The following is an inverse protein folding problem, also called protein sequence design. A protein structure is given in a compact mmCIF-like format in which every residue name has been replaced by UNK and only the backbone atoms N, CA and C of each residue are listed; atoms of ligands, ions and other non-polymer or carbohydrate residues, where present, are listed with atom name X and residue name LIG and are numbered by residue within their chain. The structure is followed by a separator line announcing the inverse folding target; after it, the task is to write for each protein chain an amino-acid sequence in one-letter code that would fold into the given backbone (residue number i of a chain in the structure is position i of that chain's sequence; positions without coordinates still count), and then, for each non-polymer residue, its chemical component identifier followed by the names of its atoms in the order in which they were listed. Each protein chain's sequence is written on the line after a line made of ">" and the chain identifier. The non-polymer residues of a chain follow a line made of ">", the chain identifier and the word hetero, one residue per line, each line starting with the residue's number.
data_IF_489250859763
#
_entry.id   IF_489250859763
#
_cell.length_a   1.000
_cell.length_b   1.000
_cell.length_c   1.000
_cell.angle_alpha   90.00
_cell.angle_beta   90.00
_cell.angle_gamma   90.00
#
_symmetry.space_group_name_H-M   'P 1'
#
loop_
_entity.id
_entity.type
_entity.pdbx_description
1 polymer ?
#
# COMPACT_ATOMS: atom_id res chain seq x y z
N UNK A 1 24.44 7.39 37.75
CA UNK A 1 24.62 6.61 36.07
C UNK A 1 23.38 6.03 35.44
N UNK A 2 22.34 6.59 36.42
CA UNK A 2 20.85 5.84 35.85
C UNK A 2 20.02 6.69 34.72
N UNK A 3 20.55 8.16 34.39
CA UNK A 3 19.77 9.39 33.79
C UNK A 3 20.05 9.23 32.47
N UNK A 4 20.90 8.86 32.02
CA UNK A 4 21.46 8.30 30.64
C UNK A 4 20.98 7.71 29.87
N UNK A 5 20.33 6.76 30.56
CA UNK A 5 19.83 5.04 29.78
C UNK A 5 18.28 5.43 30.16
N UNK A 6 18.06 6.57 30.15
CA UNK A 6 16.16 6.64 30.34
C UNK A 6 15.77 7.72 29.06
N UNK A 7 17.03 8.75 29.39
CA UNK A 7 16.98 9.47 28.32
C UNK A 7 17.07 9.22 26.48
N UNK A 8 17.60 7.89 26.94
CA UNK A 8 17.96 7.88 25.06
C UNK A 8 16.90 6.60 25.08
N UNK A 9 16.28 5.69 25.87
CA UNK A 9 14.91 5.16 25.68
C UNK A 9 13.95 5.44 25.63
N UNK A 10 13.76 6.83 25.84
CA UNK A 10 12.11 7.95 25.29
C UNK A 10 12.65 8.50 23.82
N UNK A 11 13.77 8.70 23.46
CA UNK A 11 14.20 9.41 22.34
C UNK A 11 14.08 8.13 20.96
N UNK A 12 14.72 6.82 21.58
CA UNK A 12 14.80 5.86 21.00
C UNK A 12 13.60 5.64 20.43
N UNK A 13 12.28 5.40 21.39
CA UNK A 13 11.01 4.80 20.81
C UNK A 13 10.32 5.76 20.12
N UNK A 14 10.45 7.43 20.20
CA UNK A 14 9.80 8.48 19.64
C UNK A 14 10.19 8.51 17.85
N UNK A 15 11.87 7.93 17.91
CA UNK A 15 12.54 8.08 16.64
C UNK A 15 11.52 6.89 15.84
N UNK A 16 11.36 5.35 16.67
CA UNK A 16 10.42 4.83 15.70
C UNK A 16 9.56 4.90 15.67
N UNK A 17 8.71 5.49 16.48
CA UNK A 17 7.40 6.59 16.04
C UNK A 17 6.93 7.05 15.19
N UNK A 18 8.11 7.77 15.40
CA UNK A 18 8.06 8.93 14.23
C UNK A 18 8.47 8.30 12.66
N UNK A 19 8.97 7.73 12.34
CA UNK A 19 9.66 6.59 11.29
C UNK A 19 8.35 5.71 10.76
N UNK A 20 7.62 5.14 11.92
CA UNK A 20 6.40 4.61 11.42
C UNK A 20 5.11 6.01 10.75
N UNK A 21 5.09 6.98 11.92
CA UNK A 21 4.18 8.12 11.14
C UNK A 21 4.24 8.63 10.12
N UNK A 22 5.73 8.93 9.68
CA UNK A 22 5.89 9.39 8.33
C UNK A 22 5.67 8.24 7.17
N UNK A 23 5.70 7.03 7.29
CA UNK A 23 5.76 6.08 6.31
C UNK A 23 4.23 5.90 6.38
N UNK A 24 3.36 6.32 7.16
CA UNK A 24 1.54 6.73 7.01
C UNK A 24 1.17 7.85 6.97
N UNK A 25 1.61 8.85 6.75
CA UNK A 25 1.52 10.02 6.37
C UNK A 25 1.61 10.27 4.84
N UNK A 26 3.09 9.27 4.48
CA UNK A 26 3.02 9.32 2.60
C UNK A 26 1.65 9.15 2.63
N UNK A 27 0.47 8.65 2.83
CA UNK A 27 -0.22 7.56 2.34
C UNK A 27 -1.70 8.54 3.38
N UNK A 28 -1.47 9.46 3.79
CA UNK A 28 -2.37 10.32 4.75
C UNK A 28 -3.83 10.59 4.14
N UNK A 29 -3.91 10.95 2.91
CA UNK A 29 -5.19 11.42 2.17
C UNK A 29 -5.86 9.86 1.52
N UNK A 30 -4.72 8.81 1.27
CA UNK A 30 -6.10 7.54 0.97
C UNK A 30 -6.79 6.93 1.96
N UNK A 31 -6.09 7.03 3.45
CA UNK A 31 -6.38 6.30 4.85
C UNK A 31 -7.81 6.71 4.92
N UNK A 32 -8.89 6.21 4.95
CA UNK A 32 -9.88 5.91 5.66
C UNK A 32 -10.03 6.44 7.02
N UNK A 33 -11.38 6.93 7.26
CA UNK A 33 -11.90 7.78 8.55
C UNK A 33 -11.25 6.74 9.40
N UNK A 34 -11.41 5.39 10.10
CA UNK A 34 -11.48 4.09 10.57
C UNK A 34 -9.75 3.78 10.72
N UNK A 35 -8.73 4.36 9.47
CA UNK A 35 -7.57 4.00 9.72
C UNK A 35 -6.67 5.16 10.51
N UNK A 36 -7.31 6.45 10.35
CA UNK A 36 -6.60 7.57 10.89
C UNK A 36 -7.26 7.50 12.68
N UNK A 37 -8.17 7.29 12.46
CA UNK A 37 -8.66 6.60 14.22
C UNK A 37 -7.47 6.03 15.08
N UNK A 38 -7.08 4.80 14.09
CA UNK A 38 -6.47 3.53 14.46
C UNK A 38 -4.78 3.95 14.95
N UNK A 39 -4.68 5.47 13.83
CA UNK A 39 -2.69 5.83 14.25
C UNK A 39 -3.11 6.86 15.61
N UNK A 40 -4.47 7.15 15.60
CA UNK A 40 -4.08 8.15 16.68
C UNK A 40 -4.14 7.39 17.89
N UNK A 41 -4.94 6.40 17.97
CA UNK A 41 -5.28 5.27 19.11
C UNK A 41 -3.79 4.28 19.37
N UNK A 42 -2.79 4.36 18.54
CA UNK A 42 -1.23 3.84 18.64
C UNK A 42 -1.51 2.50 18.38
N UNK A 43 -2.54 1.80 17.45
CA UNK A 43 -2.68 0.77 16.88
C UNK A 43 -2.36 0.28 15.49
N UNK A 44 -0.61 0.79 14.96
CA UNK A 44 -0.21 0.86 13.68
C UNK A 44 -0.60 -0.62 13.29
N UNK A 45 -0.17 -2.10 13.77
CA UNK A 45 -0.12 -3.07 13.76
C UNK A 45 -1.05 -3.59 13.05
N UNK A 46 -2.76 -3.07 13.74
CA UNK A 46 -3.76 -3.17 12.83
C UNK A 46 -4.21 -2.42 11.64
N UNK A 47 -3.84 -1.00 11.72
CA UNK A 47 -3.97 -0.25 10.59
C UNK A 47 -3.17 -0.78 9.62
N UNK A 48 -2.25 -1.33 9.64
CA UNK A 48 -0.82 -1.62 8.42
C UNK A 48 -1.49 -3.20 8.01
N UNK A 49 -2.06 -3.94 8.64
CA UNK A 49 -2.72 -5.77 8.26
C UNK A 49 -4.03 -5.39 7.38
N UNK A 50 -4.74 -4.51 8.14
CA UNK A 50 -5.96 -3.71 7.30
C UNK A 50 -5.75 -3.38 6.02
N UNK A 51 -4.70 -2.28 5.97
CA UNK A 51 -4.01 -1.73 4.74
C UNK A 51 -3.60 -2.83 3.90
N UNK A 52 -2.98 -3.63 4.03
CA UNK A 52 -2.67 -4.64 3.37
C UNK A 52 -3.62 -5.80 2.46
N UNK A 53 -4.59 -5.83 3.47
CA UNK A 53 -5.70 -6.84 2.79
C UNK A 53 -6.20 -6.15 2.04
N UNK A 54 -6.43 -4.35 1.96
CA UNK A 54 -7.53 -4.04 1.22
C UNK A 54 -6.25 -4.04 0.02
N UNK A 55 -5.40 -3.59 0.05
CA UNK A 55 -4.27 -3.66 -1.42
C UNK A 55 -4.30 -5.16 -1.99
N UNK A 56 -4.48 -6.08 -1.36
CA UNK A 56 -4.52 -7.65 -2.18
C UNK A 56 -6.27 -7.07 -2.80
N UNK A 57 -6.80 -7.02 -2.19
CA UNK A 57 -7.85 -7.13 -2.90
C UNK A 57 -8.31 -5.85 -4.13
N UNK A 58 -8.03 -4.78 -3.74
CA UNK A 58 -7.48 -3.52 -5.09
C UNK A 58 -6.52 -4.58 -6.14
N UNK A 59 -5.42 -4.75 -5.57
CA UNK A 59 -4.76 -5.83 -6.63
C UNK A 59 -5.65 -7.10 -7.58
N UNK A 60 -6.63 -7.65 -7.18
CA UNK A 60 -6.93 -8.69 -7.43
C UNK A 60 -8.20 -7.70 -8.99
N UNK A 61 -8.93 -6.61 -7.93
CA UNK A 61 -9.84 -6.34 -8.93
C UNK A 61 -8.55 -5.58 -10.10
N UNK A 62 -7.95 -4.89 -9.93
CA UNK A 62 -7.25 -4.05 -10.96
C UNK A 62 -6.64 -5.45 -12.34
N UNK A 63 -6.06 -5.98 -11.95
CA UNK A 63 -5.33 -7.09 -12.42
C UNK A 63 -7.01 -8.22 -13.30
N UNK A 64 -8.07 -8.42 -12.43
CA UNK A 64 -9.71 -8.83 -13.40
C UNK A 64 -9.56 -7.66 -14.36
N UNK A 65 -9.74 -6.61 -13.94
CA UNK A 65 -10.23 -5.16 -15.10
C UNK A 65 -9.05 -5.02 -16.00
N UNK A 66 -7.74 -5.41 -15.69
CA UNK A 66 -6.93 -5.87 -16.89
C UNK A 66 -7.26 -6.83 -18.34
N UNK A 67 -7.54 -7.87 -17.70
CA UNK A 67 -7.73 -8.81 -18.11
C UNK A 67 -9.55 -8.57 -18.93
N UNK A 68 -9.93 -7.89 -18.55
CA UNK A 68 -11.27 -7.92 -19.07
C UNK A 68 -11.20 -6.93 -20.41
N UNK A 69 -10.66 -5.52 -20.09
CA UNK A 69 -10.60 -4.59 -20.99
C UNK A 69 -9.49 -4.77 -21.47
N UNK A 70 -8.31 -5.75 -21.80
CA UNK A 70 -7.88 -6.34 -22.52
C UNK A 70 -8.65 -7.38 -23.94
N UNK A 71 -9.36 -8.08 -23.10
CA UNK A 71 -10.07 -8.61 -23.82
C UNK A 71 -11.18 -8.18 -25.02
N UNK A 72 -12.21 -7.14 -24.37
CA UNK A 72 -12.38 -5.84 -25.19
C UNK A 72 -12.03 -5.53 -26.06
N UNK A 73 -10.83 -4.43 -26.00
CA UNK A 73 -9.54 -3.90 -26.64
C UNK A 73 -10.14 -4.94 -28.01
N UNK A 74 -9.55 -6.27 -28.09
CA UNK A 74 -9.13 -7.32 -28.80
C UNK A 74 -10.15 -7.64 -29.39
N UNK A 75 -11.18 -7.76 -29.49
CA UNK A 75 -13.10 -7.93 -29.36
C UNK A 75 -13.15 -6.91 -30.82
N UNK A 76 -13.05 -5.66 -30.02
CA UNK A 76 -13.18 -4.35 -31.01
C UNK A 76 -12.04 -3.85 -32.03
N UNK A 77 -10.75 -4.47 -31.99
CA UNK A 77 -9.92 -4.80 -33.10
C UNK A 77 -10.48 -5.58 -33.78
N UNK A 78 -11.04 -6.76 -33.54
CA UNK A 78 -11.10 -7.84 -34.32
C UNK A 78 -12.74 -6.96 -35.80
N UNK A 79 -12.82 -6.50 -34.78
CA UNK A 79 -14.68 -6.00 -35.58
C UNK A 79 -14.21 -5.02 -36.27
N UNK A 80 -13.23 -4.42 -35.97
CA UNK A 80 -12.54 -3.17 -36.90
C UNK A 80 -11.96 -3.88 -38.17
N UNK A 81 -11.44 -5.09 -37.87
CA UNK A 81 -10.61 -5.35 -39.52
C UNK A 81 -11.93 -6.38 -40.25
N UNK A 82 -12.97 -6.89 -39.41
CA UNK A 82 -13.91 -6.70 -40.16
C UNK A 82 -14.94 -6.23 -40.90
N UNK A 83 -15.20 -4.86 -40.07
CA UNK A 83 -16.86 -4.22 -40.27
C UNK A 83 -16.16 -2.87 -40.69
N UNK A 84 -15.34 -2.44 -40.54
CA UNK A 84 -14.07 -1.31 -40.99
C UNK A 84 -14.61 -0.06 -40.20
N UNK A 85 -16.19 -0.19 -39.28
CA UNK A 85 -16.62 0.45 -38.61
C UNK A 85 -15.22 1.45 -37.10
N UNK A 86 -14.86 2.32 -37.71
CA UNK A 86 -14.55 3.73 -36.77
C UNK A 86 -14.62 3.83 -35.13
N UNK A 87 -16.07 3.77 -34.76
CA UNK A 87 -16.37 2.81 -33.60
C UNK A 87 -15.83 2.09 -33.05
N UNK A 88 -16.08 1.05 -33.60
CA UNK A 88 -14.94 -0.12 -33.02
C UNK A 88 -13.34 0.35 -32.98
N UNK A 89 -12.93 0.61 -33.55
CA UNK A 89 -11.34 0.94 -33.54
C UNK A 89 -10.95 2.03 -32.02
N UNK A 90 -11.83 3.22 -31.86
CA UNK A 90 -12.01 4.03 -30.91
C UNK A 90 -12.22 2.90 -29.40
N UNK A 91 -13.06 2.18 -29.58
CA UNK A 91 -13.41 1.37 -28.11
C UNK A 91 -12.56 0.35 -28.00
N UNK A 92 -11.83 -0.27 -29.69
CA UNK A 92 -10.55 -0.61 -29.11
C UNK A 92 -9.13 -0.17 -28.46
N UNK A 93 -9.26 1.14 -28.92
CA UNK A 93 -7.89 2.01 -28.24
C UNK A 93 -8.11 2.32 -26.72
N UNK A 94 -9.49 3.06 -26.63
CA UNK A 94 -9.42 3.49 -25.50
C UNK A 94 -9.57 2.35 -24.41
N UNK A 95 -10.42 1.06 -24.63
CA UNK A 95 -9.95 0.36 -24.09
C UNK A 95 -8.29 -0.22 -23.51
N UNK A 96 -7.77 0.19 -24.32
CA UNK A 96 -6.13 -0.58 -24.27
C UNK A 96 -5.56 0.40 -23.32
N UNK A 97 -5.77 1.98 -23.81
CA UNK A 97 -5.76 2.97 -22.80
C UNK A 97 -5.55 2.74 -21.59
N UNK A 98 -7.22 2.29 -21.25
CA UNK A 98 -7.26 2.14 -20.04
C UNK A 98 -6.69 1.02 -19.16
N UNK A 99 -5.83 -0.34 -20.01
CA UNK A 99 -5.06 -1.24 -19.63
C UNK A 99 -4.14 -0.54 -19.27
N UNK A 100 -3.61 0.18 -19.73
CA UNK A 100 -1.98 1.11 -19.46
C UNK A 100 -1.98 1.67 -18.38
N UNK A 101 -3.01 2.51 -18.43
CA UNK A 101 -3.44 3.62 -17.34
C UNK A 101 -3.48 2.33 -15.60
N UNK A 102 -4.55 1.67 -15.83
CA UNK A 102 -4.62 0.22 -14.81
C UNK A 102 -3.38 0.18 -14.26
N UNK A 103 -2.68 -0.61 -15.44
CA UNK A 103 -1.57 -0.54 -15.01
C UNK A 103 -0.67 0.35 -14.17
N UNK A 104 -0.06 0.94 -14.48
CA UNK A 104 0.64 2.39 -13.64
C UNK A 104 0.08 2.66 -12.67
N UNK A 105 -1.13 2.59 -12.64
CA UNK A 105 -1.85 2.96 -10.90
C UNK A 105 -1.48 1.79 -9.55
N UNK A 106 -1.69 0.36 -10.45
CA UNK A 106 -1.36 -0.82 -9.94
C UNK A 106 0.60 -0.81 -9.44
N UNK A 107 0.92 -0.63 -10.51
CA UNK A 107 2.47 -0.50 -10.16
C UNK A 107 2.68 0.88 -9.38
N UNK A 108 2.10 1.88 -9.25
CA UNK A 108 2.73 3.06 -8.47
C UNK A 108 1.71 2.70 -6.96
N UNK A 109 0.79 2.72 -7.01
CA UNK A 109 0.15 3.07 -5.99
C UNK A 109 -0.17 1.78 -5.08
N UNK A 110 -0.49 0.36 -5.66
CA UNK A 110 -0.90 -0.63 -5.09
C UNK A 110 0.29 -1.17 -4.50
N UNK A 111 1.14 -1.32 -5.47
CA UNK A 111 2.67 -1.91 -5.07
C UNK A 111 3.33 -0.92 -3.46
N UNK A 112 3.64 0.39 -4.47
CA UNK A 112 4.65 0.72 -3.34
C UNK A 112 3.90 0.95 -1.85
N UNK A 113 2.51 1.01 -1.58
CA UNK A 113 1.45 0.94 -0.56
C UNK A 113 1.76 -0.39 -0.10
N UNK A 114 2.08 -1.94 -0.65
CA UNK A 114 2.38 -2.94 -0.10
C UNK A 114 3.55 -2.61 0.32
N UNK A 115 4.89 -2.22 -0.34
CA UNK A 115 5.68 -2.26 0.46
C UNK A 115 6.16 -1.45 1.61
N UNK A 116 5.65 -0.57 1.75
CA UNK A 116 5.78 0.43 2.67
C UNK A 116 4.89 -0.09 3.80
N UNK A 117 3.24 -0.59 3.38
CA UNK A 117 3.60 -1.29 4.83
C UNK A 117 4.08 -2.40 5.30
N UNK A 118 4.38 -3.10 4.77
CA UNK A 118 5.46 -4.54 5.16
C UNK A 118 6.77 -3.83 5.44
N UNK A 119 7.33 -2.71 5.45
CA UNK A 119 8.18 -2.00 6.34
C UNK A 119 7.91 -1.46 7.61
N UNK A 120 6.59 -1.18 7.62
CA UNK A 120 6.47 -0.65 9.12
C UNK A 120 5.68 -1.97 9.95
N UNK A 121 5.18 -2.94 9.54
CA UNK A 121 5.32 -4.10 10.31
C UNK A 121 6.44 -4.84 10.31
N UNK A 122 7.50 -5.01 9.50
CA UNK A 122 9.14 -4.96 10.01
C UNK A 122 9.53 -3.92 11.31
N UNK A 123 9.43 -3.32 11.10
CA UNK A 123 9.82 -2.05 11.67
C UNK A 123 9.13 -2.39 13.33
N UNK A 124 7.91 -2.44 13.29
CA UNK A 124 7.14 -2.71 14.84
C UNK A 124 7.60 -4.18 15.16
N UNK A 125 7.88 -5.02 14.24
CA UNK A 125 8.61 -6.44 15.40
C UNK A 125 9.76 -5.62 15.64
N UNK A 126 11.24 -5.05 14.92
CA UNK A 126 12.31 -4.89 15.54
C UNK A 126 12.29 -4.04 16.78
N UNK A 127 10.80 -3.13 16.41
CA UNK A 127 11.23 -1.84 18.32
C UNK A 127 10.56 -3.64 19.40
N UNK A 128 9.52 -4.56 19.23
CA UNK A 128 9.59 -5.41 20.09
C UNK A 128 10.27 -6.11 20.74
N UNK A 129 11.17 -6.80 19.32
CA UNK A 129 12.32 -7.41 19.58
C UNK A 129 13.70 -6.56 20.47
N UNK A 130 14.15 -5.41 20.48
CA UNK A 130 14.73 -4.60 20.92
C UNK A 130 14.08 -3.91 22.22
N UNK A 131 13.18 -3.62 22.49
CA UNK A 131 12.54 -3.91 23.90
C UNK A 131 12.55 -4.91 24.72
N UNK A 132 12.38 -6.03 23.85
CA UNK A 132 12.56 -7.46 24.97
C UNK A 132 14.09 -7.73 25.09
N UNK A 133 14.93 -7.56 24.08
CA UNK A 133 16.00 -7.90 24.62
C UNK A 133 17.05 -6.77 26.03
N UNK A 134 16.44 -5.44 25.46
CA UNK A 134 16.60 -4.55 26.56
C UNK A 134 16.26 -4.81 27.77
N UNK A 135 15.21 -5.72 27.91
CA UNK A 135 14.51 -6.09 29.60
C UNK A 135 15.18 -7.07 29.91
N UNK A 136 15.80 -8.39 29.10
CA UNK A 136 16.57 -9.60 29.60
C UNK A 136 17.89 -9.25 29.96
N UNK A 137 18.34 -7.76 29.22
CA UNK A 137 19.94 -7.70 29.98
C UNK A 137 19.75 -6.99 30.85
N UNK A 138 18.47 -6.56 31.48
CA UNK A 138 18.19 -5.91 32.95
C UNK A 138 18.16 -6.67 34.05
N UNK A 139 17.52 -8.24 33.88
CA UNK A 139 17.87 -9.31 34.32
C UNK A 139 18.63 -10.16 35.16
#
# INVERSE_FOLDING_TARGET
>A
MATKLFHTSMTEKDVFLAMIEEEFNQFGNDFLFQQKKWLRDGEYKKAAAYSLRKTRIYGVVVIFSIITFSLLSVYHFIQFGNNGGTTALILGISAWAFVIFSTIVYTRDVLVRKRSMLRVLKLLEARKQYMNAKTSDKS
#
